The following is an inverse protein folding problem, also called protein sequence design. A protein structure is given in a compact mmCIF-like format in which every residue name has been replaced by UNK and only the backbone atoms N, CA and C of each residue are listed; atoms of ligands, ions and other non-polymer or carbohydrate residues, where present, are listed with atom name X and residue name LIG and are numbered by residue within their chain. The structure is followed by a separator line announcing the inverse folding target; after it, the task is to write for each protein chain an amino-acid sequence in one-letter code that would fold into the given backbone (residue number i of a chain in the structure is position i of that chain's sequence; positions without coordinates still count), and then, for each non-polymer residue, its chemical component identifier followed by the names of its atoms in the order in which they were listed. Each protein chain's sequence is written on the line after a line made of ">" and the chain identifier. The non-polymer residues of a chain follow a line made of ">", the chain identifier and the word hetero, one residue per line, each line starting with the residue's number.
data_IF_931936911317
#
_entry.id   IF_931936911317
#
_cell.length_a   1.000
_cell.length_b   1.000
_cell.length_c   1.000
_cell.angle_alpha   90.00
_cell.angle_beta   90.00
_cell.angle_gamma   90.00
#
_symmetry.space_group_name_H-M   'P 1'
#
loop_
_entity.id
_entity.type
_entity.pdbx_description
1 polymer ?
#
# COMPACT_ATOMS: atom_id res chain seq x y z
N UNK A 1 27.71 54.24 57.88
CA UNK A 1 27.06 55.73 57.37
C UNK A 1 25.91 55.11 55.92
N UNK A 2 24.46 55.72 56.78
CA UNK A 2 23.35 55.74 55.52
C UNK A 2 23.66 55.17 54.54
N UNK A 3 22.53 54.58 53.28
CA UNK A 3 20.99 54.54 54.25
C UNK A 3 20.37 53.90 52.69
N UNK A 4 19.66 52.53 53.25
CA UNK A 4 18.32 52.36 51.75
C UNK A 4 18.54 52.58 50.63
N UNK A 5 17.90 51.70 49.87
CA UNK A 5 16.95 51.65 48.88
C UNK A 5 16.12 50.20 48.21
N UNK A 6 15.08 50.10 48.96
CA UNK A 6 14.19 48.53 48.72
C UNK A 6 13.97 48.80 46.98
N UNK A 7 14.15 47.74 46.42
CA UNK A 7 13.44 47.23 45.06
C UNK A 7 12.93 45.84 45.14
N UNK A 8 12.07 45.10 45.90
CA UNK A 8 11.37 43.49 45.90
C UNK A 8 11.41 43.34 44.57
N UNK A 9 12.15 42.35 44.47
CA UNK A 9 11.67 41.17 43.17
C UNK A 9 11.49 40.13 43.70
N UNK A 10 10.21 40.04 43.17
CA UNK A 10 9.41 38.84 43.16
C UNK A 10 10.20 37.64 42.51
N UNK A 11 9.82 36.41 43.37
CA UNK A 11 10.39 35.06 43.21
C UNK A 11 9.77 34.24 42.38
N UNK A 12 10.52 33.38 41.99
CA UNK A 12 9.94 31.80 41.73
C UNK A 12 8.96 31.74 40.27
N UNK A 13 9.05 30.59 40.02
CA UNK A 13 9.73 29.54 39.95
C UNK A 13 10.01 28.70 38.53
N UNK A 14 11.01 27.82 37.68
CA UNK A 14 10.46 26.96 37.17
C UNK A 14 9.48 25.88 36.44
N UNK A 15 9.48 26.26 35.33
CA UNK A 15 9.02 24.46 34.71
C UNK A 15 9.31 24.71 33.56
N UNK A 16 10.82 23.75 33.12
CA UNK A 16 10.61 23.36 31.89
C UNK A 16 9.83 22.34 31.08
N UNK A 17 8.78 22.20 30.33
CA UNK A 17 8.22 21.03 29.76
C UNK A 17 8.22 20.93 27.89
N UNK A 18 8.89 20.26 27.16
CA UNK A 18 8.59 19.48 26.14
C UNK A 18 7.74 20.81 25.03
N UNK A 19 8.45 21.26 24.27
CA UNK A 19 7.79 20.75 22.84
C UNK A 19 6.65 20.36 22.12
N UNK A 20 5.95 21.53 21.80
CA UNK A 20 5.05 21.27 20.96
C UNK A 20 4.90 20.45 19.79
N UNK A 21 4.83 18.95 20.00
CA UNK A 21 4.33 17.93 19.17
C UNK A 21 3.12 18.28 19.39
N UNK A 22 2.34 19.21 18.01
CA UNK A 22 1.75 19.23 17.42
C UNK A 22 1.37 17.54 17.03
N UNK A 23 0.45 16.50 17.84
CA UNK A 23 -0.20 15.31 17.09
C UNK A 23 -1.12 15.91 17.14
N UNK A 24 -1.12 15.76 14.93
CA UNK A 24 -2.18 15.72 14.06
C UNK A 24 -2.82 14.00 14.38
N UNK A 25 -3.92 14.92 15.34
CA UNK A 25 -5.36 13.54 15.17
C UNK A 25 -6.12 13.68 14.35
N UNK A 26 -5.61 12.72 12.63
CA UNK A 26 -6.54 12.47 11.84
C UNK A 26 -7.94 12.78 12.58
N UNK A 27 -9.35 13.58 12.55
CA UNK A 27 -10.70 13.18 12.71
C UNK A 27 -10.98 12.40 12.00
N UNK A 28 -11.02 11.20 12.55
CA UNK A 28 -11.46 10.08 11.74
C UNK A 28 -13.05 9.37 11.64
N UNK A 29 -13.35 10.33 10.88
CA UNK A 29 -15.02 10.36 9.87
C UNK A 29 -15.36 10.40 9.06
N UNK A 30 -14.22 10.89 8.27
CA UNK A 30 -13.74 10.59 6.68
C UNK A 30 -13.93 9.01 5.87
N UNK A 31 -14.72 8.32 5.42
CA UNK A 31 -14.34 7.21 4.44
C UNK A 31 -13.01 7.38 3.98
N UNK A 32 -12.05 6.48 3.95
CA UNK A 32 -10.61 6.80 3.55
C UNK A 32 -10.78 7.24 1.77
N UNK A 33 -10.47 7.91 1.41
CA UNK A 33 -10.41 8.42 0.27
C UNK A 33 -10.05 7.19 -0.39
N UNK A 34 -10.51 6.50 -1.36
CA UNK A 34 -10.37 5.72 -2.25
C UNK A 34 -8.62 5.77 -3.21
N UNK A 35 -8.36 7.30 -3.53
CA UNK A 35 -7.51 7.66 -3.88
C UNK A 35 -6.28 7.29 -3.30
N UNK A 36 -6.17 7.32 -1.77
CA UNK A 36 -4.80 7.22 -1.08
C UNK A 36 -5.25 5.79 -0.87
N UNK A 37 -5.88 4.61 -0.73
CA UNK A 37 -5.88 3.05 -0.37
C UNK A 37 -4.84 2.37 -1.49
N UNK A 38 -4.22 2.81 -2.27
CA UNK A 38 -3.53 1.75 -3.59
C UNK A 38 -2.28 2.86 -3.40
N UNK A 39 -2.07 3.86 -2.81
CA UNK A 39 -0.81 4.72 -2.84
C UNK A 39 0.80 4.02 -2.65
N UNK A 40 1.77 4.21 -3.51
CA UNK A 40 2.99 3.48 -3.42
C UNK A 40 3.31 3.90 -2.00
N UNK A 41 3.92 3.05 -1.23
CA UNK A 41 4.39 2.81 0.01
C UNK A 41 5.99 2.35 -0.26
N UNK A 42 6.60 1.90 0.73
CA UNK A 42 7.83 1.31 0.94
C UNK A 42 7.19 0.07 1.48
N UNK A 43 7.68 -1.37 1.19
CA UNK A 43 7.20 -2.46 1.28
C UNK A 43 7.13 -3.08 3.03
N UNK A 44 6.08 -3.09 3.62
CA UNK A 44 6.34 -3.57 5.08
C UNK A 44 6.01 -4.91 5.48
N UNK A 45 6.73 -5.36 6.34
CA UNK A 45 6.67 -6.76 7.22
C UNK A 45 5.35 -6.81 7.47
N UNK A 46 4.25 -6.46 7.43
CA UNK A 46 2.86 -6.42 7.38
C UNK A 46 2.19 -7.03 6.38
N UNK A 47 2.75 -7.11 5.54
CA UNK A 47 2.56 -7.71 4.11
C UNK A 47 2.76 -8.88 3.84
N UNK A 48 3.50 -9.56 5.36
CA UNK A 48 4.22 -10.93 4.29
C UNK A 48 2.77 -11.98 4.30
N UNK A 49 1.73 -11.64 5.36
CA UNK A 49 0.36 -12.36 5.28
C UNK A 49 -0.40 -12.39 3.50
N UNK A 50 0.51 -11.97 3.15
CA UNK A 50 0.31 -11.91 1.86
C UNK A 50 0.86 -12.52 0.59
N UNK A 51 2.32 -12.67 0.84
CA UNK A 51 3.24 -13.70 0.30
C UNK A 51 2.32 -14.64 -0.33
N UNK A 52 2.56 -15.60 -1.42
CA UNK A 52 2.25 -16.58 -2.18
C UNK A 52 2.18 -16.26 -3.19
N UNK A 53 1.53 -17.70 -3.96
CA UNK A 53 1.11 -18.00 -5.60
C UNK A 53 -0.03 -17.76 -5.50
N UNK A 54 -0.50 -16.72 -6.14
CA UNK A 54 -2.07 -16.72 -6.46
C UNK A 54 -2.53 -17.27 -7.58
N UNK A 55 -3.41 -17.82 -8.29
CA UNK A 55 -3.77 -17.71 -9.45
C UNK A 55 -5.29 -17.29 -9.74
N UNK A 56 -5.54 -16.50 -11.12
CA UNK A 56 -6.71 -15.68 -11.20
C UNK A 56 -7.40 -16.86 -11.47
N UNK A 57 -8.92 -16.35 -10.74
CA UNK A 57 -10.49 -17.15 -11.17
C UNK A 57 -11.42 -16.55 -11.48
N UNK A 58 -12.70 -16.78 -12.32
CA UNK A 58 -13.72 -16.11 -12.87
C UNK A 58 -13.64 -15.09 -13.61
N UNK A 59 -12.39 -15.18 -14.74
CA UNK A 59 -12.33 -14.89 -16.07
C UNK A 59 -12.49 -15.65 -16.95
N UNK A 60 -13.45 -15.96 -18.12
CA UNK A 60 -13.05 -16.95 -19.02
C UNK A 60 -12.27 -16.76 -20.10
N UNK A 61 -11.62 -17.85 -20.70
CA UNK A 61 -10.90 -17.90 -21.58
C UNK A 61 -9.15 -17.00 -21.13
N UNK A 62 -8.95 -16.29 -19.98
CA UNK A 62 -7.87 -15.80 -19.37
C UNK A 62 -6.85 -16.85 -18.13
N UNK A 63 -5.82 -16.92 -18.42
CA UNK A 63 -5.37 -17.49 -17.19
C UNK A 63 -4.01 -16.36 -16.95
N UNK A 64 -3.75 -16.17 -15.75
CA UNK A 64 -3.13 -15.46 -14.56
C UNK A 64 -2.72 -15.85 -13.87
N UNK A 65 -0.81 -15.68 -13.34
CA UNK A 65 -0.55 -16.04 -12.07
C UNK A 65 0.10 -15.11 -11.73
N UNK A 66 0.36 -15.01 -10.24
CA UNK A 66 0.50 -13.91 -9.87
C UNK A 66 1.42 -14.59 -8.60
N UNK A 67 2.57 -14.04 -8.51
CA UNK A 67 3.61 -14.62 -6.97
C UNK A 67 3.66 -13.00 -6.64
N UNK A 68 3.73 -13.25 -5.01
CA UNK A 68 4.27 -12.07 -4.13
C UNK A 68 5.19 -12.70 -3.31
N UNK A 69 6.51 -11.75 -3.42
CA UNK A 69 7.93 -12.32 -2.79
C UNK A 69 8.13 -11.80 -1.23
N UNK A 70 8.41 -12.02 -0.64
CA UNK A 70 8.97 -11.62 0.99
C UNK A 70 9.54 -10.20 1.15
N UNK A 71 9.85 -9.94 -0.36
CA UNK A 71 11.28 -8.91 -0.12
C UNK A 71 10.70 -7.74 -1.00
N UNK A 72 9.04 -8.03 -0.80
CA UNK A 72 8.43 -6.94 -2.19
C UNK A 72 8.76 -6.82 -3.60
N UNK A 73 9.12 -8.26 -4.26
CA UNK A 73 9.34 -8.29 -5.34
C UNK A 73 8.00 -9.35 -6.16
N UNK A 74 7.86 -8.94 -7.08
CA UNK A 74 6.59 -10.20 -7.73
C UNK A 74 7.02 -10.86 -8.92
N UNK A 75 6.33 -11.24 -9.42
CA UNK A 75 6.10 -12.29 -10.93
C UNK A 75 4.91 -12.27 -11.29
N UNK A 76 4.94 -11.73 -12.44
CA UNK A 76 3.18 -11.38 -13.19
C UNK A 76 3.57 -12.28 -14.97
N UNK A 77 2.08 -13.33 -14.83
CA UNK A 77 1.87 -13.66 -15.90
C UNK A 77 0.59 -14.02 -16.35
N UNK A 78 0.43 -13.83 -17.74
CA UNK A 78 -1.26 -13.73 -18.55
C UNK A 78 -1.27 -14.31 -19.29
N UNK A 79 -1.98 -14.98 -19.59
CA UNK A 79 -2.42 -15.76 -20.87
C UNK A 79 -3.81 -15.60 -21.79
N UNK A 80 -3.67 -15.06 -22.63
CA UNK A 80 -5.55 -14.76 -23.63
C UNK A 80 -5.23 -14.95 -24.92
N UNK A 81 -6.44 -15.92 -25.64
CA UNK A 81 -5.69 -16.22 -26.67
C UNK A 81 -4.77 -16.39 -26.99
N UNK A 82 -4.11 -15.21 -28.27
CA UNK A 82 -2.60 -15.57 -28.68
C UNK A 82 -2.05 -14.56 -27.77
N UNK A 83 -2.58 -13.44 -26.87
CA UNK A 83 -1.66 -12.70 -26.23
C UNK A 83 -0.81 -13.12 -25.05
N UNK A 84 0.46 -13.13 -24.92
CA UNK A 84 0.85 -13.64 -23.04
C UNK A 84 1.81 -12.10 -23.07
N UNK A 85 1.47 -12.09 -21.63
CA UNK A 85 2.16 -10.97 -20.99
C UNK A 85 2.81 -11.52 -19.58
N UNK A 86 4.31 -10.84 -19.41
CA UNK A 86 4.84 -10.78 -18.14
C UNK A 86 5.33 -9.93 -17.66
N UNK A 87 5.64 -9.66 -16.02
CA UNK A 87 5.82 -8.77 -16.14
C UNK A 87 6.61 -9.28 -14.57
N UNK A 88 7.82 -8.37 -14.20
CA UNK A 88 8.12 -8.46 -12.67
C UNK A 88 8.22 -7.16 -12.07
N UNK A 89 8.23 -6.71 -10.84
CA UNK A 89 8.87 -5.60 -10.66
C UNK A 89 8.93 -5.48 -8.75
N UNK A 90 7.83 -4.66 -8.14
CA UNK A 90 7.38 -4.33 -6.95
C UNK A 90 6.11 -3.94 -6.94
N UNK A 91 5.69 -5.24 -5.64
CA UNK A 91 4.51 -5.04 -4.71
C UNK A 91 4.87 -4.54 -3.44
N UNK A 92 3.60 -3.43 -2.89
CA UNK A 92 3.45 -3.39 -1.40
C UNK A 92 2.02 -3.46 -1.46
N UNK A 93 1.93 -2.81 0.29
CA UNK A 93 0.31 -3.03 0.54
C UNK A 93 -0.13 -1.81 1.51
N UNK A 94 -1.03 -1.58 1.44
CA UNK A 94 -1.16 -0.28 2.11
C UNK A 94 -2.96 -0.29 2.03
N UNK A 95 -3.06 0.15 3.31
CA UNK A 95 -4.97 -0.38 3.53
C UNK A 95 -5.49 -1.83 3.30
N UNK A 96 -6.24 -1.54 2.53
CA UNK A 96 -7.31 -3.03 1.82
C UNK A 96 -6.47 -2.91 0.71
N UNK A 97 -5.50 -2.70 0.18
CA UNK A 97 -5.12 -2.76 -1.81
C UNK A 97 -3.81 -3.43 -1.39
N UNK A 98 -3.21 -4.13 -2.18
CA UNK A 98 -1.85 -4.74 -2.80
C UNK A 98 -1.65 -3.51 -4.19
N UNK A 99 -0.64 -3.12 -4.26
CA UNK A 99 0.13 -1.91 -5.29
C UNK A 99 0.94 -3.07 -6.28
N UNK A 100 0.74 -3.13 -7.36
CA UNK A 100 2.12 -3.58 -8.42
C UNK A 100 2.15 -2.44 -9.41
N UNK A 101 3.62 -2.52 -9.29
CA UNK A 101 4.55 -1.84 -10.10
C UNK A 101 5.82 -2.25 -10.82
N UNK A 102 5.14 -2.74 -12.29
CA UNK A 102 6.13 -3.62 -13.15
C UNK A 102 7.47 -2.45 -13.33
N UNK A 103 8.93 -3.14 -13.43
CA UNK A 103 9.68 -2.76 -14.06
C UNK A 103 9.86 -2.08 -15.20
N UNK A 104 10.73 -1.14 -15.39
CA UNK A 104 10.47 -0.38 -16.59
C UNK A 104 10.86 -0.48 -18.03
N UNK A 105 11.49 -2.04 -17.64
CA UNK A 105 11.77 -2.80 -19.21
C UNK A 105 10.36 -3.54 -19.54
N UNK A 106 9.54 -3.36 -18.86
CA UNK A 106 8.07 -4.43 -19.11
C UNK A 106 7.18 -3.28 -19.42
N UNK A 107 6.78 -2.30 -19.08
CA UNK A 107 5.93 -1.62 -19.54
C UNK A 107 5.67 -0.82 -20.42
N UNK A 108 6.39 -0.70 -21.57
CA UNK A 108 5.96 -0.37 -22.61
C UNK A 108 5.07 -1.48 -23.38
N UNK A 109 5.25 -2.50 -23.15
CA UNK A 109 4.83 -3.94 -23.43
C UNK A 109 3.44 -4.74 -23.06
N UNK A 110 3.25 -4.16 -22.10
CA UNK A 110 2.18 -4.31 -20.97
C UNK A 110 0.91 -3.42 -21.61
N UNK A 111 0.07 -4.26 -22.23
CA UNK A 111 -1.16 -4.03 -22.29
C UNK A 111 -2.39 -4.43 -21.14
N UNK A 112 -2.27 -5.30 -20.63
CA UNK A 112 -3.19 -6.19 -20.05
C UNK A 112 -3.17 -6.02 -18.68
N UNK A 113 -2.47 -5.16 -17.75
CA UNK A 113 -1.41 -5.40 -16.58
C UNK A 113 -2.61 -4.97 -15.40
N UNK A 114 -2.59 -5.38 -13.96
CA UNK A 114 -3.82 -5.07 -13.43
C UNK A 114 -3.43 -3.59 -12.33
N UNK A 115 -4.39 -2.54 -12.63
CA UNK A 115 -4.36 -1.39 -11.94
C UNK A 115 -4.29 -1.40 -10.85
N UNK A 116 -5.12 -2.13 -10.07
CA UNK A 116 -5.27 -2.32 -8.58
C UNK A 116 -5.65 -4.15 -7.98
N UNK A 117 -5.26 -4.03 -7.06
CA UNK A 117 -5.58 -5.93 -5.97
C UNK A 117 -6.46 -5.41 -4.95
N UNK A 118 -7.23 -5.32 -4.94
CA UNK A 118 -8.33 -4.95 -3.40
C UNK A 118 -8.54 -6.42 -2.71
N UNK A 119 -8.21 -5.99 -1.28
CA UNK A 119 -8.46 -7.81 -0.42
C UNK A 119 -9.59 -7.93 -0.23
N UNK A 120 -10.31 -9.07 0.01
CA UNK A 120 -11.22 -9.33 0.08
C UNK A 120 -10.95 -11.11 0.65
N UNK A 121 -11.95 -11.38 1.42
CA UNK A 121 -12.41 -12.47 2.12
C UNK A 121 -11.08 -13.67 1.80
N UNK A 122 -11.76 -14.43 0.14
CA UNK A 122 -10.87 -14.86 -0.12
C UNK A 122 -9.86 -15.14 -1.25
N UNK A 123 -9.22 -14.00 -0.93
CA UNK A 123 -8.52 -13.65 -2.10
C UNK A 123 -7.79 -12.07 -2.58
N UNK A 124 -7.55 -11.78 -3.61
CA UNK A 124 -7.39 -10.60 -4.06
C UNK A 124 -8.42 -10.12 -5.90
N UNK A 125 -9.13 -8.98 -5.53
CA UNK A 125 -9.75 -8.76 -6.39
C UNK A 125 -9.16 -8.05 -8.01
N UNK A 126 -9.16 -8.45 -9.37
CA UNK A 126 -7.82 -7.74 -9.99
C UNK A 126 -9.07 -6.36 -10.34
N UNK A 127 -8.54 -4.94 -10.22
CA UNK A 127 -9.05 -4.36 -11.17
C UNK A 127 -8.27 -4.10 -12.51
N UNK A 128 -8.69 -3.80 -13.72
CA UNK A 128 -8.03 -4.00 -15.04
C UNK A 128 -7.76 -2.61 -15.48
N UNK A 129 -7.46 -2.09 -16.64
CA UNK A 129 -7.24 -0.81 -17.86
C UNK A 129 -8.43 -0.08 -17.82
N UNK A 130 -9.50 -1.61 -17.98
CA UNK A 130 -10.75 -0.64 -18.55
C UNK A 130 -11.44 -0.10 -17.31
N UNK A 131 -10.92 -0.35 -16.15
CA UNK A 131 -11.70 0.21 -14.66
C UNK A 131 -12.65 -0.79 -14.09
N UNK A 132 -12.76 -2.13 -14.84
CA UNK A 132 -14.01 -3.09 -14.27
C UNK A 132 -13.00 -3.68 -13.66
N UNK A 133 -13.59 -4.44 -12.23
CA UNK A 133 -13.35 -5.68 -11.48
C UNK A 133 -13.59 -7.24 -12.40
N UNK A 134 -12.79 -7.81 -12.68
CA UNK A 134 -13.22 -9.45 -12.95
C UNK A 134 -11.98 -10.34 -13.04
N UNK A 135 -12.57 -10.83 -11.71
CA UNK A 135 -11.80 -12.09 -12.06
C UNK A 135 -10.90 -11.76 -10.28
N UNK A 136 -10.63 -13.00 -9.75
CA UNK A 136 -9.97 -12.72 -7.93
C UNK A 136 -8.41 -13.92 -8.44
N UNK A 137 -7.57 -13.01 -7.92
CA UNK A 137 -6.50 -13.89 -7.81
C UNK A 137 -6.83 -15.07 -6.31
N UNK A 138 -6.64 -16.12 -6.50
CA UNK A 138 -7.07 -17.20 -5.35
C UNK A 138 -5.55 -17.50 -4.64
N UNK A 139 -4.94 -17.35 -3.62
CA UNK A 139 -3.90 -18.07 -3.37
C UNK A 139 -4.15 -19.75 -3.78
N UNK A 140 -3.14 -20.35 -4.42
CA UNK A 140 -2.70 -21.54 -4.47
C UNK A 140 -2.68 -22.67 -2.92
N UNK A 141 -3.91 -23.19 -3.35
CA UNK A 141 -3.57 -24.32 -2.36
C UNK A 141 -2.51 -25.09 -2.25
N UNK A 142 -2.05 -25.61 -1.29
CA UNK A 142 -1.24 -26.63 -1.60
C UNK A 142 -1.77 -27.89 -0.97
#
# INVERSE_FOLDING_TARGET
>A
MNRIISRIFLISVLFPACQLYANDKPLSNEPPNNESLCKEVKFQPAANAWIGHYYLQGVMEVGSELLLEPDGKFKWYLAVGALDQYAEGTWWKNGTCIGLKAAPQYRQYLEIFPTRLDLSETGLNATWPDGHQKGQYVLASH
#
